data_IF_856401213667
#
_entry.id   IF_856401213667
#
_cell.length_a   1.000
_cell.length_b   1.000
_cell.length_c   1.000
_cell.angle_alpha   90.00
_cell.angle_beta   90.00
_cell.angle_gamma   90.00
#
_symmetry.space_group_name_H-M   'P 1'
#
loop_
_entity.id
_entity.type
_entity.pdbx_description
1 polymer ?
#
# COMPACT_ATOMS: atom_id res chain seq x y z
N UNK A 1 24.76 -5.75 -10.92
CA UNK A 1 24.07 -7.32 -10.88
C UNK A 1 24.48 -7.50 -8.80
N UNK A 2 23.20 -7.35 -8.36
CA UNK A 2 23.09 -6.66 -7.14
C UNK A 2 23.07 -8.01 -6.15
N UNK A 3 23.93 -7.98 -5.39
CA UNK A 3 24.43 -9.20 -4.33
C UNK A 3 24.16 -8.37 -2.61
N UNK A 4 23.09 -8.56 -2.09
CA UNK A 4 22.34 -9.08 -0.97
C UNK A 4 20.93 -8.84 -0.75
N UNK A 5 19.71 -9.38 -0.33
CA UNK A 5 19.96 -10.31 1.22
C UNK A 5 19.29 -11.72 0.63
N UNK A 6 19.07 -12.46 0.18
CA UNK A 6 18.48 -13.65 -0.30
C UNK A 6 17.97 -14.54 1.24
N UNK A 7 18.24 -14.30 2.57
CA UNK A 7 18.18 -14.73 3.32
C UNK A 7 16.74 -14.10 4.09
N UNK A 8 17.50 -12.78 4.22
CA UNK A 8 16.01 -11.89 4.91
C UNK A 8 14.61 -11.84 3.81
N UNK A 9 15.20 -12.16 2.31
CA UNK A 9 13.66 -11.78 1.41
C UNK A 9 13.05 -13.79 1.46
N UNK A 10 13.35 -14.63 1.68
CA UNK A 10 13.43 -15.92 1.96
C UNK A 10 12.10 -15.72 3.14
N UNK A 11 13.20 -15.69 4.29
CA UNK A 11 12.48 -15.34 5.83
C UNK A 11 11.17 -14.38 5.50
N UNK A 12 10.86 -13.68 5.20
CA UNK A 12 9.99 -12.22 5.00
C UNK A 12 8.47 -13.27 4.01
N UNK A 13 9.27 -14.04 3.09
CA UNK A 13 7.80 -14.47 2.18
C UNK A 13 7.70 -16.02 2.73
N UNK A 14 8.53 -16.68 3.45
CA UNK A 14 8.16 -17.72 4.33
C UNK A 14 6.99 -17.18 5.59
N UNK A 15 7.33 -16.01 6.00
CA UNK A 15 6.54 -15.45 7.29
C UNK A 15 5.36 -14.88 6.54
N UNK A 16 5.06 -14.49 5.43
CA UNK A 16 4.35 -13.93 4.77
C UNK A 16 3.41 -15.18 4.10
N UNK A 17 3.49 -16.16 3.83
CA UNK A 17 2.94 -17.19 3.75
C UNK A 17 2.57 -18.05 4.67
N UNK A 18 3.27 -18.32 6.06
CA UNK A 18 2.83 -18.99 7.45
C UNK A 18 1.78 -18.23 7.60
N UNK A 19 1.98 -16.62 8.03
CA UNK A 19 0.69 -15.75 8.31
C UNK A 19 -0.87 -15.83 7.60
N UNK A 20 -0.76 -16.92 6.06
CA UNK A 20 -1.97 -16.44 5.28
C UNK A 20 -2.21 -18.10 5.36
N UNK A 21 -1.44 -18.83 6.23
CA UNK A 21 -1.99 -20.62 5.86
C UNK A 21 -2.92 -20.38 7.70
N UNK A 22 -4.56 -21.56 7.57
CA UNK A 22 -4.45 -22.24 8.77
C UNK A 22 -3.65 -22.24 10.25
N UNK A 23 -2.47 -23.22 9.17
CA UNK A 23 -1.34 -23.81 10.44
C UNK A 23 -1.05 -22.42 10.77
N UNK A 24 -0.79 -21.56 10.91
CA UNK A 24 -0.71 -20.46 12.09
C UNK A 24 -1.25 -19.81 12.35
N UNK A 25 -2.50 -19.87 11.95
CA UNK A 25 -4.09 -19.83 12.83
C UNK A 25 -3.92 -20.85 14.22
N UNK A 26 -3.59 -22.21 13.73
CA UNK A 26 -3.44 -23.23 15.14
C UNK A 26 -2.38 -23.33 15.89
N UNK A 27 -0.73 -22.21 14.77
CA UNK A 27 -0.28 -22.53 15.82
C UNK A 27 -0.46 -21.62 16.99
N UNK A 28 -0.57 -20.27 16.68
CA UNK A 28 -1.68 -19.29 17.28
C UNK A 28 -1.82 -19.52 18.44
N UNK A 29 -3.35 -20.65 17.95
CA UNK A 29 -4.33 -20.78 19.26
C UNK A 29 -3.47 -21.68 19.88
N UNK A 30 -2.32 -22.76 19.84
CA UNK A 30 -2.02 -23.89 20.54
C UNK A 30 -0.90 -22.76 21.66
N UNK A 31 -0.13 -21.96 21.33
CA UNK A 31 0.33 -20.89 22.07
C UNK A 31 -0.28 -20.38 22.81
N UNK A 32 -1.49 -19.99 22.80
CA UNK A 32 -2.40 -19.23 23.52
C UNK A 32 -3.19 -20.09 24.89
N UNK A 33 -3.02 -21.45 24.05
CA UNK A 33 -3.93 -22.53 25.26
C UNK A 33 -2.56 -22.82 26.15
N UNK A 34 -1.04 -23.31 25.52
CA UNK A 34 -0.43 -23.31 26.39
C UNK A 34 -0.19 -22.96 27.65
N UNK A 35 0.05 -20.88 27.44
CA UNK A 35 0.27 -19.83 28.13
C UNK A 35 -0.77 -20.15 28.86
N UNK A 36 -2.25 -20.36 28.42
CA UNK A 36 -3.63 -20.41 29.70
C UNK A 36 -3.19 -21.56 30.66
N UNK A 37 -2.45 -22.78 29.91
CA UNK A 37 -2.83 -23.85 31.01
C UNK A 37 -1.54 -23.63 32.29
N UNK A 38 0.11 -22.90 31.65
CA UNK A 38 0.64 -22.32 32.64
C UNK A 38 0.54 -21.61 33.30
N UNK A 39 -0.98 -20.30 33.66
CA UNK A 39 -1.66 -19.97 34.53
C UNK A 39 -1.74 -20.48 35.75
N UNK A 40 -2.55 -21.61 36.31
CA UNK A 40 -2.41 -21.95 37.24
C UNK A 40 -1.44 -22.76 38.09
N UNK A 41 -0.22 -23.35 36.80
CA UNK A 41 0.72 -23.62 38.12
C UNK A 41 1.66 -22.52 38.27
N UNK A 42 1.62 -21.59 37.83
CA UNK A 42 2.41 -19.63 38.36
C UNK A 42 1.37 -19.10 39.73
N UNK A 43 0.33 -19.91 39.88
CA UNK A 43 -0.57 -19.11 39.98
C UNK A 43 -0.78 -17.83 40.44
N UNK A 44 -0.91 -17.45 38.89
CA UNK A 44 -1.49 -16.23 38.02
C UNK A 44 -0.66 -14.70 38.11
N UNK A 45 0.92 -15.61 38.82
CA UNK A 45 1.75 -14.47 39.26
C UNK A 45 2.08 -13.35 37.94
N UNK A 46 2.42 -12.26 38.98
CA UNK A 46 2.93 -10.79 38.03
C UNK A 46 4.28 -11.21 36.80
N UNK A 47 4.91 -12.38 37.08
CA UNK A 47 5.94 -12.74 36.12
C UNK A 47 4.77 -12.83 35.28
N UNK A 48 4.18 -14.37 35.11
CA UNK A 48 3.26 -14.74 34.08
C UNK A 48 2.41 -13.77 33.16
N UNK A 49 2.16 -13.16 33.81
CA UNK A 49 1.66 -11.99 33.34
C UNK A 49 2.47 -10.97 32.39
N UNK A 50 3.44 -10.59 32.97
CA UNK A 50 4.30 -9.54 32.53
C UNK A 50 5.06 -10.04 30.72
N UNK A 51 5.52 -11.96 31.04
CA UNK A 51 5.55 -12.61 29.81
C UNK A 51 4.48 -12.25 28.62
N UNK A 52 3.00 -12.19 28.99
CA UNK A 52 2.81 -12.00 27.88
C UNK A 52 2.33 -10.55 27.42
N UNK A 53 2.28 -9.91 28.43
CA UNK A 53 2.20 -8.34 27.90
C UNK A 53 3.81 -8.39 27.30
N UNK A 54 4.52 -8.57 27.83
CA UNK A 54 6.22 -7.82 27.41
C UNK A 54 5.97 -9.14 25.73
N UNK A 55 5.71 -10.06 25.37
CA UNK A 55 5.89 -11.11 24.50
C UNK A 55 5.27 -10.65 23.23
N UNK A 56 3.34 -10.10 23.68
CA UNK A 56 2.55 -9.40 22.49
C UNK A 56 2.92 -8.08 22.32
N UNK A 57 3.98 -7.26 23.23
CA UNK A 57 4.11 -5.96 22.43
C UNK A 57 4.94 -5.92 21.39
N UNK A 58 6.27 -6.94 22.12
CA UNK A 58 7.14 -7.11 21.09
C UNK A 58 6.99 -7.44 19.54
N UNK A 59 6.15 -8.63 19.64
CA UNK A 59 5.51 -9.40 18.39
C UNK A 59 4.28 -7.97 17.74
N UNK A 60 4.07 -7.27 18.52
CA UNK A 60 2.80 -6.43 17.73
C UNK A 60 3.68 -4.72 17.09
N UNK A 61 5.03 -4.99 17.88
CA UNK A 61 5.69 -3.60 17.43
C UNK A 61 6.69 -4.56 16.22
N UNK A 62 6.93 -5.93 15.72
CA UNK A 62 7.51 -6.60 14.46
C UNK A 62 6.33 -6.68 13.74
N UNK A 63 5.05 -6.90 13.58
CA UNK A 63 4.09 -6.95 12.96
C UNK A 63 3.62 -5.73 12.35
N UNK A 64 3.62 -4.47 13.27
CA UNK A 64 3.63 -3.18 12.52
C UNK A 64 4.77 -2.86 11.31
N UNK A 65 5.90 -2.93 11.37
CA UNK A 65 6.68 -3.01 11.07
C UNK A 65 6.66 -4.04 9.38
N UNK A 66 6.41 -5.12 9.71
CA UNK A 66 5.64 -6.08 8.25
C UNK A 66 4.78 -6.00 7.38
N UNK A 67 4.24 -5.53 8.54
CA UNK A 67 2.56 -4.87 7.75
C UNK A 67 2.84 -3.58 6.79
N UNK A 68 3.73 -2.52 7.62
CA UNK A 68 4.16 -1.60 6.60
C UNK A 68 5.03 -2.14 5.73
N UNK A 69 5.87 -2.81 5.60
CA UNK A 69 6.81 -3.46 4.64
C UNK A 69 5.89 -3.96 3.33
N UNK A 70 5.02 -5.14 3.98
CA UNK A 70 4.16 -5.32 3.18
C UNK A 70 2.98 -3.97 2.43
N UNK A 71 2.65 -3.08 3.02
CA UNK A 71 1.98 -2.27 2.31
C UNK A 71 2.67 -1.76 1.51
N UNK A 72 3.77 -1.20 1.81
CA UNK A 72 4.44 -0.08 0.92
C UNK A 72 4.98 -0.85 0.22
N UNK A 73 5.31 -2.20 -0.24
CA UNK A 73 5.43 -2.47 -1.32
C UNK A 73 3.79 -2.97 -2.77
N UNK A 74 2.76 -3.01 -1.81
CA UNK A 74 1.37 -3.32 -3.04
C UNK A 74 1.32 -2.07 -3.09
N UNK A 75 1.68 -0.82 -2.28
CA UNK A 75 1.51 0.88 -2.76
C UNK A 75 1.96 0.76 -4.45
N UNK A 76 3.95 0.39 -3.96
CA UNK A 76 4.20 0.73 -5.03
C UNK A 76 3.61 -0.35 -6.04
N UNK A 77 3.19 -1.42 -6.19
CA UNK A 77 2.56 -2.48 -7.30
C UNK A 77 1.30 -1.90 -7.96
N UNK A 78 0.49 -0.88 -7.12
CA UNK A 78 -0.41 -0.49 -7.76
C UNK A 78 -0.30 0.71 -8.23
N UNK A 79 0.69 1.72 -7.55
CA UNK A 79 1.17 3.16 -8.56
C UNK A 79 1.72 2.27 -10.36
N UNK A 80 2.71 1.43 -10.31
CA UNK A 80 3.34 0.92 -11.24
C UNK A 80 2.32 0.10 -12.44
N UNK A 81 0.64 -0.48 -11.84
CA UNK A 81 0.13 -0.60 -12.29
C UNK A 81 -0.79 0.32 -13.54
N UNK A 82 -1.26 1.40 -12.23
CA UNK A 82 -1.96 2.53 -12.75
C UNK A 82 -1.04 3.32 -13.74
N UNK A 83 0.26 3.26 -13.95
CA UNK A 83 1.26 4.19 -14.62
C UNK A 83 1.21 3.46 -15.90
N UNK A 84 0.65 1.72 -15.88
CA UNK A 84 0.96 1.13 -17.38
C UNK A 84 -0.69 1.24 -17.81
N UNK A 85 -1.19 1.51 -17.00
CA UNK A 85 -2.87 1.89 -17.87
C UNK A 85 -2.74 3.38 -18.17
N UNK A 86 -2.55 4.24 -17.38
CA UNK A 86 -2.39 5.42 -18.01
C UNK A 86 -2.05 5.76 -19.06
N UNK A 87 -0.82 5.33 -19.59
CA UNK A 87 0.27 5.26 -20.30
C UNK A 87 -0.48 4.06 -21.72
N UNK A 88 -1.53 3.35 -21.59
CA UNK A 88 -2.19 2.17 -22.48
C UNK A 88 -3.15 3.47 -23.05
N UNK A 89 -3.93 4.54 -22.45
CA UNK A 89 -5.27 5.23 -22.73
C UNK A 89 -4.62 6.33 -23.63
N UNK A 90 -5.08 6.09 -24.99
CA UNK A 90 -4.68 7.36 -25.38
C UNK A 90 -5.62 8.52 -25.32
N UNK A 91 -4.71 9.81 -25.30
CA UNK A 91 -5.53 11.02 -24.28
C UNK A 91 -4.98 11.07 -23.07
N UNK A 92 -4.52 10.16 -22.25
CA UNK A 92 -3.48 10.61 -21.30
C UNK A 92 -2.84 11.35 -21.05
N UNK A 93 -2.88 11.97 -20.21
CA UNK A 93 -1.49 13.42 -20.04
C UNK A 93 -0.33 12.53 -18.77
N UNK A 94 0.64 12.84 -19.72
CA UNK A 94 1.81 11.86 -19.24
C UNK A 94 2.67 12.77 -17.98
N UNK A 95 2.30 13.72 -17.83
CA UNK A 95 2.45 14.46 -16.58
C UNK A 95 1.66 14.25 -15.37
N UNK A 96 1.15 13.26 -15.34
CA UNK A 96 0.27 12.44 -14.34
C UNK A 96 0.76 11.18 -13.68
N UNK A 97 1.77 10.59 -14.86
CA UNK A 97 2.81 9.59 -14.18
C UNK A 97 3.72 9.92 -13.37
N UNK A 98 4.41 9.05 -12.15
CA UNK A 98 5.00 9.57 -11.10
C UNK A 98 4.64 10.32 -10.11
N UNK A 99 3.09 10.88 -10.06
CA UNK A 99 2.90 11.80 -9.75
C UNK A 99 3.30 11.88 -7.71
N UNK A 100 3.07 10.84 -7.48
CA UNK A 100 3.92 10.17 -6.07
C UNK A 100 5.36 10.84 -5.66
N UNK A 101 6.43 11.02 -6.55
CA UNK A 101 7.33 11.49 -6.98
C UNK A 101 7.54 12.86 -6.42
N UNK A 102 6.58 13.70 -6.96
CA UNK A 102 6.68 15.30 -7.54
C UNK A 102 6.56 15.69 -5.94
N UNK A 103 7.28 16.92 -5.76
CA UNK A 103 7.23 17.82 -4.92
C UNK A 103 6.33 18.63 -4.61
N UNK A 104 6.39 19.33 -3.77
CA UNK A 104 4.79 20.31 -3.29
C UNK A 104 4.39 21.71 -4.08
N UNK A 105 5.64 22.02 -4.03
CA UNK A 105 5.60 22.94 -5.55
C UNK A 105 5.18 22.33 -6.71
N UNK A 106 5.33 21.42 -7.89
CA UNK A 106 5.54 20.84 -8.39
C UNK A 106 3.67 20.46 -8.66
N UNK A 107 3.46 19.25 -7.23
CA UNK A 107 2.24 19.21 -7.42
C UNK A 107 0.85 20.09 -6.85
N UNK A 108 1.31 21.65 -6.04
CA UNK A 108 1.01 22.86 -6.61
C UNK A 108 0.51 23.42 -7.71
N UNK A 109 1.74 22.93 -8.51
CA UNK A 109 1.59 23.52 -9.91
C UNK A 109 0.39 23.25 -10.87
N UNK A 110 0.43 21.18 -10.75
CA UNK A 110 -0.24 20.35 -11.71
C UNK A 110 -1.56 20.63 -10.93
N UNK A 111 -1.96 20.55 -9.76
CA UNK A 111 -3.27 21.43 -8.88
C UNK A 111 -3.62 22.13 -9.71
N UNK A 112 -2.68 23.62 -9.74
CA UNK A 112 -3.92 24.97 -10.10
C UNK A 112 -4.37 24.78 -11.76
N UNK A 113 -3.22 23.77 -12.44
CA UNK A 113 -3.43 23.29 -13.98
C UNK A 113 -4.83 23.07 -13.84
N UNK A 114 -5.03 21.93 -13.52
CA UNK A 114 -6.16 20.75 -13.41
C UNK A 114 -7.49 21.58 -12.79
N UNK A 115 -7.14 22.33 -11.85
CA UNK A 115 -8.20 23.18 -11.32
C UNK A 115 -8.48 24.22 -12.64
N UNK A 116 -7.60 24.90 -13.47
CA UNK A 116 -8.32 25.83 -14.67
C UNK A 116 -8.75 24.93 -15.62
N UNK A 117 -8.22 23.80 -16.23
CA UNK A 117 -9.12 22.72 -17.06
C UNK A 117 -10.56 22.49 -16.52
N UNK A 118 -10.47 22.50 -15.02
CA UNK A 118 -11.75 21.57 -14.56
C UNK A 118 -13.05 22.97 -14.69
N UNK A 119 -12.19 24.53 -14.35
CA UNK A 119 -13.46 25.41 -14.25
C UNK A 119 -13.52 25.87 -16.16
N UNK A 120 -13.05 25.77 -17.34
CA UNK A 120 -13.17 25.96 -18.37
C UNK A 120 -14.42 24.88 -18.82
N UNK A 121 -13.77 23.53 -18.29
CA UNK A 121 -14.88 22.06 -18.72
C UNK A 121 -16.59 22.72 -18.18
N UNK A 122 -16.50 23.44 -16.69
CA UNK A 122 -17.98 23.93 -16.04
C UNK A 122 -18.46 25.05 -16.99
N UNK A 123 -17.54 26.00 -17.61
CA UNK A 123 -18.16 26.95 -18.02
C UNK A 123 -18.84 26.14 -19.25
N UNK A 124 -17.86 25.58 -19.92
CA UNK A 124 -18.57 25.05 -21.41
C UNK A 124 -19.48 23.75 -21.36
N UNK A 125 -19.92 23.65 -19.91
CA UNK A 125 -21.10 22.82 -19.72
C UNK A 125 -22.46 23.69 -19.95
N UNK A 126 -21.92 24.58 -18.67
CA UNK A 126 -22.98 25.96 -18.44
C UNK A 126 -23.81 26.76 -19.88
N UNK A 127 -22.60 26.72 -21.03
CA UNK A 127 -22.79 27.26 -21.91
C UNK A 127 -23.51 26.04 -22.78
N UNK A 128 -23.75 24.60 -22.41
CA UNK A 128 -24.85 23.85 -23.07
C UNK A 128 -24.10 22.90 -24.02
N UNK A 129 -22.57 22.68 -24.04
CA UNK A 129 -21.81 22.26 -24.80
C UNK A 129 -21.12 20.40 -24.35
N UNK A 130 -21.39 19.75 -24.74
CA UNK A 130 -21.70 17.93 -24.19
C UNK A 130 -20.14 18.06 -23.16
N UNK A 131 -20.29 17.02 -22.29
CA UNK A 131 -18.55 17.26 -21.16
C UNK A 131 -17.99 16.01 -21.68
N UNK A 132 -17.90 15.96 -22.82
CA UNK A 132 -16.96 14.54 -23.50
C UNK A 132 -15.98 15.23 -24.30
N UNK A 133 -14.68 15.57 -23.72
CA UNK A 133 -13.52 15.75 -24.92
C UNK A 133 -12.50 14.90 -24.98
N UNK A 134 -12.70 14.11 -26.14
CA UNK A 134 -11.96 13.03 -26.46
C UNK A 134 -11.04 14.04 -28.03
N UNK A 135 -10.30 14.92 -27.69
CA UNK A 135 -9.91 15.55 -28.79
C UNK A 135 -8.77 15.65 -29.00
N UNK A 136 -7.91 14.43 -28.67
CA UNK A 136 -6.49 13.73 -29.28
C UNK A 136 -6.16 13.18 -30.08
N UNK A 137 -7.27 13.30 -31.14
CA UNK A 137 -7.24 12.33 -32.57
C UNK A 137 -7.09 12.86 -33.99
N UNK A 138 -7.09 14.31 -33.70
CA UNK A 138 -7.31 14.85 -34.94
C UNK A 138 -6.10 16.03 -35.58
N UNK A 139 -5.13 15.77 -34.92
CA UNK A 139 -3.78 16.78 -35.18
C UNK A 139 -2.69 15.63 -35.48
N UNK A 140 -2.60 15.92 -36.84
CA UNK A 140 -0.87 15.22 -37.45
C UNK A 140 -1.73 13.96 -37.91
N UNK A 141 -1.26 13.46 -38.87
CA UNK A 141 -0.73 13.93 -40.21
C UNK A 141 -1.07 12.89 -41.60
N UNK A 142 -0.24 12.72 -42.75
CA UNK A 142 -0.92 14.23 -43.65
C UNK A 142 -1.95 12.96 -45.03
#
# INVERSE_FOLDING_TARGET
>A
MHYRNSRFGSFANWTARASGHPAAFMTACSVIVVWAVTGPVFAWSDTWQLVINTGTTIVTFLMVFLIQNTQNRDSHAVQLKLDELIRAVEGAHNALLDIEELNDEELSHLRKRYAVLAARAREEIKQGRRDTDNRELEEDQP
#
